data_IF_348583445163
#
_entry.id   IF_348583445163
#
_cell.length_a   1.000
_cell.length_b   1.000
_cell.length_c   1.000
_cell.angle_alpha   90.00
_cell.angle_beta   90.00
_cell.angle_gamma   90.00
#
_symmetry.space_group_name_H-M   'P 1'
#
loop_
_entity.id
_entity.type
_entity.pdbx_description
1 polymer ?
#
# COMPACT_ATOMS: atom_id res chain seq x y z
N UNK A 1 3.78 -11.68 2.18
CA UNK A 1 4.29 -10.31 1.85
C UNK A 1 4.73 -9.40 3.19
N UNK A 2 3.97 -9.55 4.18
CA UNK A 2 4.26 -8.80 5.42
C UNK A 2 6.10 -8.51 5.53
N UNK A 3 7.11 -9.48 5.54
CA UNK A 3 8.09 -9.73 5.72
C UNK A 3 9.15 -8.14 4.57
N UNK A 4 8.58 -8.76 3.36
CA UNK A 4 9.08 -7.52 2.25
C UNK A 4 8.44 -6.26 2.56
N UNK A 5 7.58 -5.91 3.12
CA UNK A 5 7.21 -4.51 3.78
C UNK A 5 7.88 -4.08 4.74
N UNK A 6 7.87 -4.83 5.92
CA UNK A 6 8.84 -4.71 7.13
C UNK A 6 10.10 -4.31 6.63
N UNK A 7 11.08 -4.98 5.66
CA UNK A 7 12.35 -4.71 5.20
C UNK A 7 12.72 -3.57 4.85
N UNK A 8 11.52 -3.41 4.03
CA UNK A 8 11.78 -1.97 2.98
C UNK A 8 11.13 -0.63 4.21
N UNK A 9 10.19 -0.93 5.16
CA UNK A 9 10.26 0.14 5.77
C UNK A 9 11.32 0.17 6.44
N UNK A 10 12.02 -0.47 7.35
CA UNK A 10 13.62 -0.82 7.89
C UNK A 10 14.39 -0.16 6.81
N UNK A 11 14.51 -0.57 6.06
CA UNK A 11 15.27 0.00 4.96
C UNK A 11 15.28 1.96 4.80
N UNK A 12 13.94 2.31 4.37
CA UNK A 12 13.76 3.89 4.54
C UNK A 12 14.17 4.27 5.64
N UNK A 13 13.44 4.11 7.08
CA UNK A 13 13.89 4.41 8.21
C UNK A 13 15.28 4.86 8.22
N UNK A 14 16.15 3.61 8.20
CA UNK A 14 17.52 3.85 8.54
C UNK A 14 18.63 4.75 7.24
N UNK A 15 18.07 5.24 5.84
CA UNK A 15 18.35 5.78 5.11
C UNK A 15 18.40 6.92 5.86
N UNK A 16 16.77 7.59 6.09
CA UNK A 16 16.75 8.62 6.65
C UNK A 16 17.40 8.87 8.12
N UNK A 17 17.27 8.49 8.71
CA UNK A 17 18.24 8.54 10.07
C UNK A 17 19.64 8.32 10.20
N UNK A 18 20.24 7.71 8.97
CA UNK A 18 21.97 8.17 8.85
C UNK A 18 22.23 9.34 7.61
N UNK A 19 20.74 10.32 7.07
CA UNK A 19 20.87 11.05 6.53
C UNK A 19 21.14 11.01 5.09
N UNK A 20 21.55 9.76 4.61
CA UNK A 20 21.98 8.90 3.30
C UNK A 20 20.32 9.71 2.33
N UNK A 21 19.30 9.23 2.57
CA UNK A 21 17.89 10.02 2.34
C UNK A 21 17.81 11.15 2.60
N UNK A 22 18.40 12.34 2.37
CA UNK A 22 17.97 13.74 2.58
C UNK A 22 16.15 14.19 1.57
N UNK A 23 15.40 13.95 2.64
CA UNK A 23 14.07 14.43 2.07
C UNK A 23 13.84 16.37 2.18
N UNK A 24 13.56 16.25 0.77
CA UNK A 24 13.05 17.54 0.07
C UNK A 24 11.60 17.96 0.19
N UNK A 25 11.01 18.85 0.71
CA UNK A 25 9.91 19.22 0.96
C UNK A 25 9.01 18.81 0.29
N UNK A 26 9.37 18.63 -1.45
CA UNK A 26 8.23 18.58 -2.01
C UNK A 26 8.06 16.78 -1.76
N UNK A 27 9.18 15.91 -1.54
CA UNK A 27 9.00 14.60 -1.35
C UNK A 27 7.91 14.17 0.38
N UNK A 28 8.37 14.71 0.88
CA UNK A 28 7.55 15.19 2.35
C UNK A 28 6.02 15.27 2.33
N UNK A 29 5.61 16.46 1.27
CA UNK A 29 4.48 16.84 0.89
C UNK A 29 3.49 15.39 0.11
N UNK A 30 4.17 14.97 -0.81
CA UNK A 30 4.29 13.66 -1.48
C UNK A 30 3.77 12.81 -0.17
N UNK A 31 5.16 12.15 0.44
CA UNK A 31 4.58 11.04 1.43
C UNK A 31 3.79 11.79 2.48
N UNK A 32 3.30 12.41 2.59
CA UNK A 32 1.94 12.92 3.33
C UNK A 32 0.90 13.18 2.65
N UNK A 33 0.51 13.45 1.67
CA UNK A 33 -0.51 13.44 1.22
C UNK A 33 -0.96 11.90 0.95
N UNK A 34 0.05 10.71 0.22
CA UNK A 34 -0.07 9.54 0.01
C UNK A 34 -0.85 8.76 1.35
N UNK A 35 -0.01 9.16 2.46
CA UNK A 35 -0.31 8.73 3.79
C UNK A 35 -1.71 8.80 4.24
N UNK A 36 -2.41 10.18 4.03
CA UNK A 36 -3.86 10.47 4.48
C UNK A 36 -4.96 9.90 3.00
N UNK A 37 -4.22 9.63 1.82
CA UNK A 37 -5.01 8.72 1.41
C UNK A 37 -5.17 7.07 1.13
N UNK A 38 -3.68 6.94 1.69
CA UNK A 38 -4.18 5.64 2.09
C UNK A 38 -4.89 5.16 3.54
N UNK A 39 -5.00 6.24 4.51
CA UNK A 39 -5.87 5.83 5.72
C UNK A 39 -7.56 6.01 5.44
N UNK A 40 -7.41 6.83 4.23
CA UNK A 40 -8.80 7.12 4.04
C UNK A 40 -8.73 5.77 3.03
N UNK A 41 -8.92 5.26 2.12
CA UNK A 41 -9.10 4.23 1.40
C UNK A 41 -8.96 2.73 2.50
N UNK A 42 -7.66 2.16 3.24
CA UNK A 42 -7.89 1.04 4.22
C UNK A 42 -8.18 1.71 5.76
N UNK A 43 -9.08 2.04 5.54
CA UNK A 43 -9.54 2.15 7.69
C UNK A 43 -8.81 1.04 8.33
N UNK A 44 -9.77 1.25 9.67
CA UNK A 44 -9.18 0.37 10.40
C UNK A 44 -9.54 -1.14 10.67
N UNK A 45 -8.66 -1.79 11.28
CA UNK A 45 -8.95 -3.34 11.25
C UNK A 45 -10.82 -3.92 11.51
N UNK A 46 -11.21 -3.27 12.54
CA UNK A 46 -12.24 -3.34 12.95
C UNK A 46 -12.88 -2.94 11.60
N UNK A 47 -13.16 -1.80 11.18
CA UNK A 47 -14.70 -1.38 10.26
C UNK A 47 -13.85 -2.19 8.85
N UNK A 48 -12.74 -2.49 8.33
CA UNK A 48 -12.64 -3.21 7.33
C UNK A 48 -12.94 -4.58 7.31
N UNK A 49 -12.86 -5.47 8.86
CA UNK A 49 -13.41 -6.78 8.76
C UNK A 49 -14.64 -6.77 8.87
N UNK A 50 -15.79 -5.62 9.21
CA UNK A 50 -16.99 -5.53 8.99
C UNK A 50 -17.84 -5.45 7.77
N UNK A 51 -16.83 -5.08 6.45
CA UNK A 51 -17.32 -4.82 4.91
C UNK A 51 -17.09 -6.59 4.10
N UNK A 52 -18.11 -6.47 3.35
CA UNK A 52 -17.77 -7.50 2.36
C UNK A 52 -16.78 -7.02 1.53
N UNK A 53 -16.64 -8.58 1.11
CA UNK A 53 -15.15 -8.73 0.24
C UNK A 53 -14.90 -7.78 -0.78
N UNK A 54 -16.31 -7.19 -1.15
CA UNK A 54 -16.33 -6.92 -2.63
C UNK A 54 -15.69 -5.40 -2.24
N UNK A 55 -15.66 -4.76 -1.09
CA UNK A 55 -15.63 -3.68 -0.50
C UNK A 55 -14.44 -3.49 -0.03
N UNK A 56 -13.79 -4.60 0.67
CA UNK A 56 -12.26 -4.67 0.82
C UNK A 56 -11.26 -4.85 -0.12
N UNK A 57 -11.70 -5.74 -0.90
CA UNK A 57 -11.48 -5.53 -2.27
C UNK A 57 -11.17 -4.34 -3.15
N UNK A 58 -12.07 -3.80 -3.03
CA UNK A 58 -12.14 -2.58 -3.84
C UNK A 58 -11.44 -1.27 -2.85
N UNK A 59 -11.43 -1.25 -1.62
CA UNK A 59 -10.20 -0.60 -0.92
C UNK A 59 -8.81 -0.50 -1.00
N UNK A 60 -8.42 -1.91 -1.55
CA UNK A 60 -7.32 -2.16 -1.63
C UNK A 60 -6.37 -2.00 -2.99
N UNK A 61 -7.70 -2.27 -3.49
CA UNK A 61 -6.98 -1.65 -4.95
C UNK A 61 -6.90 0.08 -5.38
N UNK A 62 -7.66 0.39 -4.52
CA UNK A 62 -7.51 2.18 -4.54
C UNK A 62 -6.31 2.51 -3.79
N UNK A 63 -6.21 1.33 -2.89
CA UNK A 63 -4.84 1.59 -2.30
C UNK A 63 -3.45 1.91 -2.89
N UNK A 64 -3.56 0.52 -4.05
CA UNK A 64 -2.63 0.51 -4.54
C UNK A 64 -2.61 1.80 -5.80
N UNK A 65 -3.83 2.16 -6.02
CA UNK A 65 -4.10 3.41 -6.81
C UNK A 65 -3.76 4.57 -6.76
N UNK A 66 -3.44 5.07 -4.91
CA UNK A 66 -2.66 5.91 -4.22
C UNK A 66 -1.33 6.14 -4.33
N UNK A 67 -0.88 4.76 -4.45
CA UNK A 67 0.64 4.48 -3.94
C UNK A 67 1.03 4.84 -6.08
N UNK A 68 0.41 4.03 -6.52
CA UNK A 68 0.97 4.60 -8.15
C UNK A 68 0.73 6.16 -8.29
N UNK A 69 0.03 7.02 -7.85
CA UNK A 69 -0.49 8.16 -8.42
C UNK A 69 0.71 8.86 -7.36
N UNK A 70 1.27 8.74 -6.67
CA UNK A 70 2.11 9.19 -5.53
C UNK A 70 3.76 9.29 -6.27
N UNK A 71 3.96 7.67 -6.61
CA UNK A 71 5.34 7.42 -7.34
C UNK A 71 5.02 8.29 -8.83
N UNK A 72 4.09 8.35 -9.63
CA UNK A 72 4.09 9.18 -10.60
C UNK A 72 4.24 10.70 -10.42
N UNK A 73 4.32 10.95 -9.40
CA UNK A 73 4.68 12.83 -8.71
C UNK A 73 6.17 12.82 -8.59
N UNK A 74 7.34 11.84 -8.15
CA UNK A 74 8.30 11.78 -7.54
C UNK A 74 9.64 11.22 -8.41
N UNK A 75 10.79 11.54 -7.60
CA UNK A 75 12.18 10.83 -7.99
C UNK A 75 12.52 10.41 -7.36
N UNK A 76 14.20 9.76 -7.84
CA UNK A 76 15.01 9.42 -6.81
C UNK A 76 14.09 8.40 -5.33
N UNK A 77 14.68 8.37 -4.04
CA UNK A 77 14.52 7.43 -3.19
C UNK A 77 13.21 6.84 -2.77
N UNK A 78 12.20 8.46 -2.94
CA UNK A 78 11.12 7.91 -2.49
C UNK A 78 9.73 7.17 -3.40
N UNK A 79 10.71 7.67 -5.49
CA UNK A 79 10.22 6.61 -6.09
C UNK A 79 10.23 5.01 -5.77
N UNK A 80 11.71 5.11 -5.76
CA UNK A 80 12.30 4.00 -5.50
C UNK A 80 11.35 2.84 -4.04
N UNK A 81 11.14 3.62 -3.28
CA UNK A 81 10.46 2.86 -1.95
C UNK A 81 8.44 2.71 -2.43
N UNK A 82 8.03 3.71 -3.32
CA UNK A 82 6.97 3.75 -4.17
C UNK A 82 6.24 2.71 -4.78
N UNK A 83 7.43 2.27 -5.48
CA UNK A 83 7.43 1.41 -6.64
C UNK A 83 7.84 0.02 -5.61
N UNK A 84 8.77 0.14 -4.90
CA UNK A 84 8.94 -1.43 -4.01
C UNK A 84 7.32 -2.09 -3.34
N UNK A 85 6.67 -0.82 -3.17
CA UNK A 85 5.57 -0.70 -2.42
C UNK A 85 4.22 -0.85 -3.49
N UNK A 86 4.15 -0.50 -4.27
CA UNK A 86 3.69 -1.21 -5.20
C UNK A 86 3.41 -2.20 -5.98
N UNK A 87 5.09 -2.98 -6.12
CA UNK A 87 5.03 -4.20 -6.94
C UNK A 87 4.66 -5.36 -5.47
N UNK A 88 4.86 -5.47 -4.60
CA UNK A 88 4.20 -5.82 -3.01
C UNK A 88 2.57 -5.68 -3.04
N UNK A 89 2.01 -4.79 -3.43
CA UNK A 89 0.78 -4.78 -3.71
C UNK A 89 -0.18 -5.64 -4.82
N UNK A 90 1.24 -5.78 -5.57
CA UNK A 90 0.71 -6.24 -6.88
C UNK A 90 -0.79 -7.66 -7.23
N UNK A 91 -0.61 -8.69 -6.28
CA UNK A 91 -1.19 -9.33 -6.38
C UNK A 91 -2.74 -9.11 -5.74
N UNK A 92 -3.32 -7.84 -5.29
CA UNK A 92 -4.46 -7.65 -5.42
C UNK A 92 -4.83 -7.43 -6.48
N UNK A 93 -4.13 -7.46 -7.60
CA UNK A 93 -5.08 -6.69 -9.23
C UNK A 93 -5.38 -8.17 -9.33
N UNK A 94 -4.91 -9.29 -9.14
CA UNK A 94 -5.57 -10.82 -9.63
C UNK A 94 -6.84 -10.78 -8.59
N UNK A 95 -7.17 -10.32 -8.13
CA UNK A 95 -8.07 -11.30 -6.87
C UNK A 95 -9.62 -11.04 -7.05
N UNK A 96 -10.36 -11.56 -6.49
CA UNK A 96 -11.83 -11.62 -7.07
C UNK A 96 -12.05 -11.77 -5.98
N UNK A 97 -13.67 -11.23 -5.88
CA UNK A 97 -14.93 -11.22 -4.76
C UNK A 97 -15.97 -11.67 -5.20
N UNK A 98 -16.10 -11.89 -6.44
CA UNK A 98 -17.52 -12.44 -6.90
C UNK A 98 -17.04 -13.93 -7.05
N UNK A 99 -18.35 -14.82 -6.91
CA UNK A 99 -18.15 -16.23 -7.24
C UNK A 99 -17.47 -16.49 -8.65
N UNK A 100 -17.23 -17.96 -9.06
CA UNK A 100 -16.82 -18.26 -10.22
C UNK A 100 -18.11 -18.63 -11.06
N UNK A 101 -18.31 -17.35 -12.07
CA UNK A 101 -19.47 -17.69 -13.22
C UNK A 101 -18.95 -18.54 -14.10
N UNK A 102 -19.20 -19.66 -14.54
CA UNK A 102 -18.64 -21.04 -14.98
C UNK A 102 -17.52 -20.46 -16.76
N UNK A 103 -16.65 -20.00 -16.41
CA UNK A 103 -15.71 -19.53 -17.26
C UNK A 103 -13.95 -19.25 -17.18
N UNK A 104 -13.66 -18.77 -17.81
CA UNK A 104 -12.04 -18.29 -18.07
C UNK A 104 -12.27 -16.74 -16.87
N UNK A 105 -11.52 -16.08 -15.81
CA UNK A 105 -11.60 -14.83 -15.12
C UNK A 105 -10.35 -14.06 -15.13
N UNK A 106 -10.05 -14.20 -16.06
CA UNK A 106 -8.60 -13.44 -16.82
C UNK A 106 -7.37 -14.13 -15.63
N UNK A 107 -7.20 -15.08 -15.17
CA UNK A 107 -6.43 -15.69 -13.82
C UNK A 107 -6.35 -15.01 -13.03
N UNK A 108 -7.97 -14.54 -12.59
CA UNK A 108 -8.25 -13.98 -10.93
C UNK A 108 -8.45 -15.13 -10.21
N UNK A 109 -8.09 -15.31 -9.02
CA UNK A 109 -8.23 -15.72 -7.74
C UNK A 109 -9.06 -15.47 -6.54
N UNK A 110 -9.29 -16.09 -6.04
CA UNK A 110 -10.14 -15.91 -5.10
C UNK A 110 -9.32 -15.78 -3.62
N UNK A 111 -9.13 -14.50 -3.21
CA UNK A 111 -7.61 -14.73 -1.72
C UNK A 111 -8.79 -15.17 -0.32
N UNK A 112 -8.11 -15.39 0.20
CA UNK A 112 -8.79 -15.95 1.42
C UNK A 112 -8.53 -14.87 2.71
N UNK A 113 -9.23 -15.33 4.00
CA UNK A 113 -9.74 -13.99 4.42
C UNK A 113 -8.76 -13.64 4.94
N UNK A 114 -7.36 -14.70 5.38
CA UNK A 114 -6.11 -13.89 6.02
C UNK A 114 -5.34 -13.18 5.31
N UNK A 115 -5.60 -13.43 3.77
CA UNK A 115 -4.47 -12.63 2.64
C UNK A 115 -5.25 -11.30 2.77
N UNK A 116 -6.31 -10.89 2.74
CA UNK A 116 -6.96 -9.56 3.06
C UNK A 116 -6.58 -9.10 4.17
N UNK A 117 -6.53 -9.66 5.39
CA UNK A 117 -6.35 -8.97 6.30
C UNK A 117 -4.53 -8.48 6.63
N UNK A 118 -3.83 -9.47 6.09
CA UNK A 118 -2.55 -9.17 5.66
C UNK A 118 -2.52 -8.03 4.41
N UNK A 119 -2.91 -7.92 3.30
CA UNK A 119 -3.01 -6.87 2.40
C UNK A 119 -3.27 -5.13 3.18
N UNK A 120 -4.25 -5.51 4.04
CA UNK A 120 -4.98 -4.19 4.54
C UNK A 120 -4.12 -4.05 5.86
N UNK A 121 -2.87 -4.79 6.44
CA UNK A 121 -2.01 -4.69 7.20
C UNK A 121 -0.79 -3.88 6.81
N UNK A 122 -0.39 -4.36 5.80
CA UNK A 122 0.52 -3.89 4.68
C UNK A 122 0.04 -2.79 4.44
N UNK A 123 -0.83 -2.70 4.04
CA UNK A 123 -1.28 -0.54 3.65
C UNK A 123 -0.91 0.16 4.75
N UNK A 124 -1.60 -0.55 6.07
CA UNK A 124 -1.53 0.32 7.26
C UNK A 124 -0.29 1.01 7.67
N UNK A 125 1.05 -0.19 7.78
CA UNK A 125 2.10 -0.31 7.79
C UNK A 125 3.08 0.78 6.60
N UNK A 126 2.50 0.59 5.56
CA UNK A 126 3.28 1.40 4.45
C UNK A 126 2.61 3.13 4.43
N UNK A 127 1.48 3.75 5.34
CA UNK A 127 0.50 4.26 5.81
C UNK A 127 1.35 5.05 6.49
N UNK A 128 1.92 4.51 7.71
CA UNK A 128 3.01 4.69 8.93
C UNK A 128 4.09 5.30 8.55
N UNK A 129 4.59 4.54 7.63
CA UNK A 129 6.18 5.24 7.11
C UNK A 129 5.78 6.37 6.44
N UNK A 130 4.94 6.13 5.15
CA UNK A 130 4.71 7.48 4.88
C UNK A 130 4.46 8.70 5.77
N UNK A 131 3.62 8.59 6.85
CA UNK A 131 3.51 9.81 7.51
C UNK A 131 4.92 10.20 8.13
N UNK A 132 5.29 8.83 8.63
CA UNK A 132 6.32 9.60 9.54
C UNK A 132 7.60 10.41 8.53
N UNK A 133 7.91 9.71 7.56
CA UNK A 133 8.37 10.35 5.95
C UNK A 133 8.05 11.83 5.81
N UNK A 134 6.79 11.68 5.70
CA UNK A 134 6.25 13.58 5.77
C UNK A 134 6.22 14.64 6.90
N UNK A 135 6.47 14.49 7.81
CA UNK A 135 7.02 14.94 9.17
C UNK A 135 8.25 14.70 9.80
N UNK A 136 9.53 14.00 9.50
CA UNK A 136 10.59 14.10 9.00
C UNK A 136 11.42 14.93 8.83
#
# INVERSE_FOLDING_TARGET
MWTVVDELVGEAERLIRDRVWVLTPGDRAVAAKAAADLDAAVRTSQAQQALPEVDRLAHLREALAVVAIALAHVHGRLAWFLGAAATTLTPVLHWRALPDEDGPTFGAVAPTPAQYTEAEDVVRRLQSALAAIGTA
#
